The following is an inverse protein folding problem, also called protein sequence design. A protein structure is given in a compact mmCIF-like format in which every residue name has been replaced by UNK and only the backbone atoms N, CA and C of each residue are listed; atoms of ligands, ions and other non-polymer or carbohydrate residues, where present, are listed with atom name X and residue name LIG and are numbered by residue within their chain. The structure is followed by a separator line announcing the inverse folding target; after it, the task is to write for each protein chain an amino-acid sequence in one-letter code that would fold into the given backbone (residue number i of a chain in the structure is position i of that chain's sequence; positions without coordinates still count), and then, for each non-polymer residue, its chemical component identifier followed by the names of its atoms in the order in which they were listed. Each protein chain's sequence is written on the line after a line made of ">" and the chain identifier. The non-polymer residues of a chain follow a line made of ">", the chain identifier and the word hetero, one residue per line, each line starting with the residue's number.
data_IF_869951158614
#
_entry.id   IF_869951158614
#
_cell.length_a   1.000
_cell.length_b   1.000
_cell.length_c   1.000
_cell.angle_alpha   90.00
_cell.angle_beta   90.00
_cell.angle_gamma   90.00
#
_symmetry.space_group_name_H-M   'P 1'
#
loop_
_entity.id
_entity.type
_entity.pdbx_description
1 polymer ?
#
# COMPACT_ATOMS: atom_id res chain seq x y z
N UNK A 1 -20.14 3.42 -3.83
CA UNK A 1 -18.43 3.32 -3.31
C UNK A 1 -17.80 2.50 -4.18
N UNK A 2 -16.01 3.07 -4.34
CA UNK A 2 -15.21 2.43 -5.01
C UNK A 2 -14.18 1.34 -4.58
N UNK A 3 -14.17 0.19 -4.69
CA UNK A 3 -13.72 -0.69 -3.68
C UNK A 3 -12.52 -1.07 -5.01
N UNK A 4 -11.70 0.37 -5.19
CA UNK A 4 -10.09 0.07 -6.50
C UNK A 4 -9.28 0.16 -5.62
N UNK A 5 -7.68 -0.59 -6.13
CA UNK A 5 -6.61 -0.40 -5.27
C UNK A 5 -6.09 0.53 -5.98
N UNK A 6 -5.75 1.89 -5.15
CA UNK A 6 -5.16 3.34 -6.00
C UNK A 6 -3.83 2.57 -6.46
N UNK A 7 -3.23 1.25 -5.91
CA UNK A 7 -1.39 1.04 -6.81
C UNK A 7 -1.26 0.33 -8.07
N UNK A 8 -2.67 -0.69 -8.27
CA UNK A 8 -2.99 -1.83 -9.24
C UNK A 8 -3.83 -0.87 -10.25
N UNK A 9 -4.94 -0.45 -9.83
CA UNK A 9 -5.88 -0.23 -10.40
C UNK A 9 -6.83 -1.19 -10.52
N UNK A 10 -6.74 -2.25 -9.95
CA UNK A 10 -7.95 -3.28 -9.51
C UNK A 10 -8.90 -2.80 -8.57
N UNK A 11 -10.00 -3.53 -8.94
CA UNK A 11 -10.83 -3.80 -7.85
C UNK A 11 -10.85 -5.31 -6.98
N UNK A 12 -10.80 -4.79 -5.73
CA UNK A 12 -10.12 -5.59 -4.58
C UNK A 12 -11.41 -5.70 -3.46
N UNK A 13 -12.28 -6.44 -2.77
CA UNK A 13 -12.53 -6.39 -2.06
C UNK A 13 -11.82 -6.40 -0.37
N UNK A 14 -10.57 -6.95 -0.22
CA UNK A 14 -9.64 -6.65 0.64
C UNK A 14 -8.72 -5.73 0.55
N UNK A 15 -9.11 -4.53 0.60
CA UNK A 15 -8.74 -2.80 1.08
C UNK A 15 -8.37 -2.78 1.95
N UNK A 16 -6.91 -2.44 2.29
CA UNK A 16 -6.14 -2.33 3.75
C UNK A 16 -5.51 -1.07 3.56
N UNK A 17 -5.84 0.44 4.61
CA UNK A 17 -5.22 1.55 4.73
C UNK A 17 -3.66 1.13 5.00
N UNK A 18 -2.74 2.02 4.28
CA UNK A 18 -1.25 2.00 4.33
C UNK A 18 -1.09 3.22 5.41
N UNK A 19 -0.21 2.99 6.29
CA UNK A 19 -0.25 3.64 8.14
C UNK A 19 0.97 5.29 7.40
N UNK A 20 0.96 5.39 6.14
CA UNK A 20 2.35 5.97 5.68
C UNK A 20 1.46 7.30 4.75
N UNK A 21 0.40 6.85 4.27
CA UNK A 21 -0.05 7.50 3.20
C UNK A 21 -1.59 7.48 3.02
N UNK A 22 -2.10 6.78 4.04
CA UNK A 22 -3.34 6.95 4.46
C UNK A 22 -4.14 6.59 3.38
N UNK A 23 -3.57 5.72 1.90
CA UNK A 23 -4.46 5.23 0.82
C UNK A 23 -4.90 3.55 1.02
N UNK A 24 -6.43 3.55 0.18
CA UNK A 24 -6.44 1.93 0.40
C UNK A 24 -5.57 1.73 -0.56
N UNK A 25 -5.56 0.30 -0.34
CA UNK A 25 -4.38 -0.23 -0.74
C UNK A 25 -4.75 -1.85 -0.99
N UNK A 26 -4.72 -2.70 -2.06
CA UNK A 26 -5.11 -4.41 -2.04
C UNK A 26 -3.72 -4.60 -1.70
N UNK A 27 -4.47 -5.67 -0.90
CA UNK A 27 -3.24 -6.68 0.01
C UNK A 27 -1.87 -7.49 -0.75
N UNK A 28 -2.31 -7.14 -1.92
CA UNK A 28 -0.87 -7.31 -3.31
C UNK A 28 0.18 -6.59 -3.45
N UNK A 29 -0.60 -5.01 -3.12
CA UNK A 29 0.55 -3.92 -3.13
C UNK A 29 0.77 -3.55 -2.02
N UNK A 30 0.71 -4.24 -0.54
CA UNK A 30 0.62 -4.08 1.00
C UNK A 30 2.05 -4.70 0.96
N UNK A 31 3.23 -3.97 1.33
CA UNK A 31 4.23 -4.75 2.42
C UNK A 31 3.67 -4.84 3.81
N UNK A 32 4.15 -5.92 4.68
CA UNK A 32 4.39 -6.01 5.93
C UNK A 32 5.95 -5.27 6.22
N UNK A 33 5.90 -4.57 7.08
CA UNK A 33 7.24 -4.09 7.71
C UNK A 33 6.76 -3.97 9.28
N UNK A 34 7.47 -4.78 10.19
CA UNK A 34 7.40 -4.30 11.65
C UNK A 34 6.42 -4.33 12.00
N UNK A 35 4.97 -5.25 11.71
CA UNK A 35 3.65 -4.99 12.35
C UNK A 35 2.94 -3.75 11.53
N UNK A 36 3.57 -3.02 10.99
CA UNK A 36 2.96 -1.70 10.14
C UNK A 36 2.30 -2.45 8.78
N UNK A 37 1.69 -2.06 8.47
CA UNK A 37 1.08 -1.92 6.98
C UNK A 37 1.41 -0.83 6.13
N UNK A 38 2.41 -1.16 5.15
CA UNK A 38 3.10 -0.12 4.28
C UNK A 38 2.72 -0.31 2.93
N UNK A 39 2.29 0.53 1.95
CA UNK A 39 2.25 0.58 1.08
C UNK A 39 3.44 0.17 -0.04
N UNK A 40 3.36 -0.34 -0.78
CA UNK A 40 4.55 -0.62 -1.65
C UNK A 40 5.47 0.42 -2.67
N UNK A 41 4.67 1.16 -2.84
CA UNK A 41 4.68 2.60 -3.06
C UNK A 41 5.45 3.08 -2.08
N UNK A 42 5.02 2.94 -1.00
CA UNK A 42 6.04 4.27 0.04
C UNK A 42 6.98 3.17 0.54
N UNK A 43 7.22 1.58 0.58
CA UNK A 43 8.25 1.32 0.70
C UNK A 43 9.15 1.39 -0.38
N UNK A 44 9.16 1.62 -1.41
CA UNK A 44 9.91 1.59 -2.82
C UNK A 44 11.00 3.27 -2.36
N UNK A 45 10.12 4.13 -2.19
CA UNK A 45 10.75 5.51 -1.73
C UNK A 45 11.35 5.63 -0.35
N UNK A 46 11.01 4.79 0.54
CA UNK A 46 11.47 4.59 1.77
C UNK A 46 13.15 4.10 1.39
N UNK A 47 13.37 2.87 0.33
CA UNK A 47 13.94 2.15 0.17
C UNK A 47 14.97 3.43 -1.29
N UNK A 48 14.63 3.83 -1.53
CA UNK A 48 15.46 5.00 -2.51
C UNK A 48 15.96 5.74 -1.81
N UNK A 49 15.44 6.38 -0.73
CA UNK A 49 16.63 7.82 0.30
C UNK A 49 17.21 7.06 1.19
N UNK A 50 17.97 5.62 0.90
CA UNK A 50 19.01 5.15 1.50
C UNK A 50 19.98 4.38 0.98
N UNK A 51 20.27 4.65 -0.07
CA UNK A 51 20.89 4.34 -1.53
C UNK A 51 21.99 5.83 -1.56
#
# INVERSE_FOLDING_TARGET
>A
MDDTCEICGMESPDLILCSVCDEYVCSDCMEYKNEINICKKCCDEWRKGYA
#
